data_IF_294706633985
#
_entry.id   IF_294706633985
#
_cell.length_a   1.000
_cell.length_b   1.000
_cell.length_c   1.000
_cell.angle_alpha   90.00
_cell.angle_beta   90.00
_cell.angle_gamma   90.00
#
_symmetry.space_group_name_H-M   'P 1'
#
loop_
_entity.id
_entity.type
_entity.pdbx_description
1 polymer ?
#
# COMPACT_ATOMS: atom_id res chain seq x y z
N UNK A 1 -0.84 9.03 30.20
CA UNK A 1 -2.43 8.09 30.01
C UNK A 1 -1.06 6.96 29.05
N UNK A 2 -1.71 5.44 29.30
CA UNK A 2 -1.45 4.36 29.18
C UNK A 2 -2.45 3.99 27.98
N UNK A 3 -1.76 4.42 26.94
CA UNK A 3 -3.17 3.76 25.88
C UNK A 3 -3.01 2.65 25.26
N UNK A 4 -1.85 2.19 25.65
CA UNK A 4 -2.16 0.32 25.56
C UNK A 4 -2.88 -0.19 26.36
N UNK A 5 -2.69 -0.31 27.57
CA UNK A 5 -3.93 -1.15 28.76
C UNK A 5 -5.51 -0.51 28.53
N UNK A 6 -5.61 0.81 28.00
CA UNK A 6 -6.99 0.82 27.81
C UNK A 6 -7.13 0.39 26.18
N UNK A 7 -5.74 0.43 25.13
CA UNK A 7 -6.70 -0.24 24.03
C UNK A 7 -7.04 -1.71 24.11
N UNK A 8 -5.84 -2.30 25.19
CA UNK A 8 -6.61 -3.71 25.63
C UNK A 8 -7.66 -4.74 26.18
N UNK A 9 -8.15 -2.97 27.05
CA UNK A 9 -9.62 -2.87 27.67
C UNK A 9 -10.59 -3.35 26.32
N UNK A 10 -10.13 -2.54 25.81
CA UNK A 10 -11.68 -2.11 25.00
C UNK A 10 -11.45 -3.36 23.57
N UNK A 11 -10.42 -3.98 23.46
CA UNK A 11 -10.46 -5.69 23.06
C UNK A 11 -11.12 -6.72 23.53
N UNK A 12 -11.09 -6.15 25.31
CA UNK A 12 -11.61 -7.35 25.80
C UNK A 12 -12.85 -6.90 25.73
N UNK A 13 -13.87 -5.46 25.57
CA UNK A 13 -15.22 -5.70 25.69
C UNK A 13 -15.39 -5.65 24.57
N UNK A 14 -15.23 -5.49 23.40
CA UNK A 14 -15.68 -6.17 22.03
C UNK A 14 -15.94 -7.97 22.27
N UNK A 15 -14.60 -8.75 22.80
CA UNK A 15 -14.64 -9.86 22.93
C UNK A 15 -16.11 -10.79 24.21
N UNK A 16 -16.35 -9.53 25.04
CA UNK A 16 -17.29 -9.57 25.92
C UNK A 16 -18.58 -9.06 25.53
N UNK A 17 -18.35 -8.56 24.10
CA UNK A 17 -20.15 -7.72 23.68
C UNK A 17 -20.39 -6.89 24.55
N UNK A 18 -19.42 -6.23 25.09
CA UNK A 18 -19.87 -4.87 25.93
C UNK A 18 -19.88 -3.70 25.54
N UNK A 19 -20.21 -3.17 24.31
CA UNK A 19 -20.49 -2.38 23.49
C UNK A 19 -20.72 -0.93 24.47
N UNK A 20 -21.71 -0.79 25.31
CA UNK A 20 -22.16 -0.22 25.95
C UNK A 20 -20.59 0.70 26.71
N UNK A 21 -19.55 -0.22 26.90
CA UNK A 21 -18.61 -0.06 27.97
C UNK A 21 -17.62 0.78 26.47
N UNK A 22 -17.78 0.30 25.50
CA UNK A 22 -16.69 0.77 24.09
C UNK A 22 -17.41 2.09 23.61
N UNK A 23 -18.74 2.32 23.43
CA UNK A 23 -19.45 3.22 23.83
C UNK A 23 -19.01 4.61 24.32
N UNK A 24 -19.40 4.41 25.61
CA UNK A 24 -18.58 5.50 26.78
C UNK A 24 -17.05 5.84 26.45
N UNK A 25 -16.15 5.36 25.55
CA UNK A 25 -15.10 5.75 25.47
C UNK A 25 -14.90 6.62 24.00
N UNK A 26 -15.80 6.39 23.33
CA UNK A 26 -16.12 7.52 22.11
C UNK A 26 -15.98 8.64 22.34
N UNK A 27 -15.18 9.55 21.23
CA UNK A 27 -15.96 10.75 20.96
C UNK A 27 -16.83 10.75 20.39
N UNK A 28 -17.83 11.10 21.15
CA UNK A 28 -19.43 11.22 20.15
C UNK A 28 -19.59 12.67 19.19
N UNK A 29 -18.64 14.05 19.91
CA UNK A 29 -19.01 14.78 19.14
C UNK A 29 -18.57 14.48 17.62
N UNK A 30 -17.55 13.51 16.97
CA UNK A 30 -17.26 13.43 15.98
C UNK A 30 -17.86 12.38 15.07
N UNK A 31 -18.68 11.37 15.85
CA UNK A 31 -19.15 10.53 15.60
C UNK A 31 -20.77 10.54 15.55
N UNK A 32 -21.39 11.46 15.37
CA UNK A 32 -22.72 11.57 14.74
C UNK A 32 -23.67 9.97 14.68
N UNK A 33 -23.79 8.87 13.84
CA UNK A 33 -24.29 8.24 13.72
C UNK A 33 -23.15 6.87 14.43
N UNK A 34 -22.48 6.90 15.45
CA UNK A 34 -22.30 5.79 16.23
C UNK A 34 -22.77 5.65 17.04
N UNK A 35 -23.46 4.49 17.31
CA UNK A 35 -24.09 3.96 18.92
C UNK A 35 -23.62 2.48 19.06
N UNK A 36 -24.21 2.22 20.06
CA UNK A 36 -23.90 0.56 20.81
C UNK A 36 -24.62 -0.25 19.50
N UNK A 37 -25.48 -0.19 18.86
CA UNK A 37 -25.96 -0.85 18.01
C UNK A 37 -25.23 -1.02 16.41
N UNK A 38 -24.47 0.33 16.28
CA UNK A 38 -23.54 0.28 14.72
C UNK A 38 -22.62 -0.57 15.60
N UNK A 39 -21.66 -0.41 16.41
CA UNK A 39 -20.33 -1.16 17.09
C UNK A 39 -20.81 -2.85 17.43
N UNK A 40 -22.21 -3.13 17.70
CA UNK A 40 -22.30 -4.67 17.29
C UNK A 40 -22.35 -5.44 16.09
N UNK A 41 -23.15 -4.09 15.34
CA UNK A 41 -23.13 -4.79 13.88
C UNK A 41 -22.01 -4.66 13.01
N UNK A 42 -20.83 -3.66 13.34
CA UNK A 42 -19.71 -4.08 13.11
C UNK A 42 -18.98 -5.16 13.58
N UNK A 43 -18.76 -5.50 14.84
CA UNK A 43 -18.13 -6.44 15.35
C UNK A 43 -19.12 -7.91 14.98
N UNK A 44 -20.07 -7.70 14.49
CA UNK A 44 -20.97 -9.64 14.14
C UNK A 44 -20.26 -9.56 12.39
N UNK A 45 -20.22 -8.43 11.40
CA UNK A 45 -19.61 -8.21 10.52
C UNK A 45 -17.77 -8.96 10.14
N UNK A 46 -17.22 -8.61 11.47
CA UNK A 46 -16.05 -9.42 12.12
C UNK A 46 -16.18 -10.58 12.27
N UNK A 47 -16.93 -10.61 12.97
CA UNK A 47 -16.78 -12.10 13.14
C UNK A 47 -17.39 -13.43 11.80
N UNK A 48 -18.60 -13.12 11.20
CA UNK A 48 -18.85 -13.36 9.87
C UNK A 48 -17.63 -13.57 8.92
N UNK A 49 -16.77 -12.62 8.80
CA UNK A 49 -15.75 -12.46 8.05
C UNK A 49 -14.34 -13.12 8.24
N UNK A 50 -14.16 -13.45 9.40
CA UNK A 50 -12.93 -14.12 10.13
C UNK A 50 -12.71 -14.97 10.86
N UNK A 51 -14.15 -15.35 11.33
CA UNK A 51 -14.53 -16.56 12.19
C UNK A 51 -13.94 -15.55 13.59
N UNK A 52 -14.45 -16.84 14.44
CA UNK A 52 -14.23 -16.31 16.03
C UNK A 52 -12.63 -15.29 16.24
N UNK A 53 -12.87 -14.93 17.59
CA UNK A 53 -11.35 -14.40 17.85
C UNK A 53 -10.59 -15.86 18.86
N UNK A 54 -9.35 -15.46 18.40
CA UNK A 54 -8.36 -16.81 18.98
C UNK A 54 -7.37 -16.12 20.20
N UNK A 55 -6.90 -15.00 19.85
CA UNK A 55 -5.54 -14.60 20.58
C UNK A 55 -5.21 -13.09 20.14
N UNK A 56 -4.92 -12.23 20.73
CA UNK A 56 -3.63 -11.51 20.43
C UNK A 56 -2.59 -11.91 20.07
N UNK A 57 -1.97 -11.28 19.00
CA UNK A 57 -0.34 -12.02 18.88
C UNK A 57 0.64 -10.71 19.52
N UNK A 58 0.30 -9.42 18.78
CA UNK A 58 0.68 -8.30 19.17
C UNK A 58 0.47 -6.98 19.16
N UNK A 59 1.10 -6.31 19.64
CA UNK A 59 0.95 -4.82 19.84
C UNK A 59 1.76 -3.56 19.18
N UNK A 60 1.61 -2.35 18.09
CA UNK A 60 2.13 -1.65 17.80
C UNK A 60 1.26 -0.30 17.96
N UNK A 61 2.27 0.73 18.52
CA UNK A 61 1.72 2.30 19.38
C UNK A 61 2.26 2.96 17.66
N UNK A 62 1.73 4.02 16.80
CA UNK A 62 1.73 4.59 15.80
C UNK A 62 1.24 5.83 15.95
N UNK A 63 1.51 6.86 15.12
CA UNK A 63 0.71 8.33 15.46
C UNK A 63 0.23 8.31 13.82
N UNK A 64 -0.65 9.27 13.65
CA UNK A 64 -1.38 9.36 12.45
C UNK A 64 -2.03 11.28 12.82
N UNK A 65 -0.71 11.89 12.34
CA UNK A 65 -1.07 13.00 12.71
C UNK A 65 -0.91 13.48 14.15
N UNK A 66 -1.61 14.58 15.13
CA UNK A 66 -1.34 14.67 16.34
C UNK A 66 -2.31 13.19 17.11
N UNK A 67 -2.90 12.33 16.58
CA UNK A 67 -3.77 11.20 17.22
C UNK A 67 -2.37 10.02 17.51
N UNK A 68 -2.93 9.10 18.34
CA UNK A 68 -2.06 8.13 18.91
C UNK A 68 -2.58 7.04 18.35
N UNK A 69 -2.54 6.14 17.79
CA UNK A 69 -3.10 5.13 16.89
C UNK A 69 -2.39 4.10 17.77
N UNK A 70 -3.26 2.54 18.19
CA UNK A 70 -2.85 1.50 18.96
C UNK A 70 -3.80 0.44 17.83
N UNK A 71 -2.56 0.19 17.26
CA UNK A 71 -3.12 -1.49 16.49
C UNK A 71 -2.62 -2.89 17.60
N UNK A 72 -3.49 -3.58 17.45
CA UNK A 72 -3.71 -4.83 18.06
C UNK A 72 -3.40 -5.58 16.88
N UNK A 73 -2.45 -6.71 16.40
CA UNK A 73 -2.70 -7.89 15.53
C UNK A 73 -3.54 -8.98 16.05
N UNK A 74 -4.49 -9.21 15.61
CA UNK A 74 -5.74 -10.29 16.62
C UNK A 74 -5.30 -11.94 15.53
N UNK A 75 -5.44 -12.64 16.00
CA UNK A 75 -5.87 -14.15 15.24
C UNK A 75 -7.24 -14.63 15.66
N UNK A 76 -8.44 -14.57 14.17
CA UNK A 76 -9.03 -15.23 14.03
C UNK A 76 -9.28 -16.36 13.65
N UNK A 77 -9.99 -16.93 13.46
CA UNK A 77 -10.38 -19.03 13.01
C UNK A 77 -9.69 -18.50 11.53
N UNK A 78 -10.25 -18.15 10.89
CA UNK A 78 -10.17 -18.08 9.06
C UNK A 78 -8.39 -17.32 8.81
N UNK A 79 -8.20 -15.93 9.33
CA UNK A 79 -7.02 -15.32 9.02
C UNK A 79 -6.59 -13.72 10.00
N UNK A 80 -5.63 -13.33 9.96
CA UNK A 80 -5.07 -12.00 11.02
C UNK A 80 -5.91 -10.95 10.63
N UNK A 81 -6.29 -10.10 11.62
CA UNK A 81 -6.67 -8.50 11.36
C UNK A 81 -6.21 -7.89 12.54
N UNK A 82 -5.36 -6.62 12.30
CA UNK A 82 -5.00 -5.44 12.45
C UNK A 82 -6.83 -4.67 13.46
N UNK A 83 -6.46 -4.70 14.88
CA UNK A 83 -7.66 -3.84 15.51
C UNK A 83 -6.74 -2.36 16.02
N UNK A 84 -7.43 -1.84 15.45
CA UNK A 84 -6.96 -0.42 15.42
C UNK A 84 -7.62 0.79 16.24
N UNK A 85 -6.82 1.49 16.85
CA UNK A 85 -7.89 2.58 18.09
C UNK A 85 -7.36 3.98 17.63
N UNK A 86 -7.64 4.66 17.11
CA UNK A 86 -7.44 6.03 17.28
C UNK A 86 -7.87 6.95 18.45
N UNK A 87 -7.06 7.26 18.99
CA UNK A 87 -6.95 7.98 20.62
C UNK A 87 -6.36 9.49 19.99
N UNK A 88 -8.12 10.37 20.12
CA UNK A 88 -7.76 11.46 20.05
C UNK A 88 -7.04 12.02 21.47
N UNK A 89 -6.88 13.66 21.49
CA UNK A 89 -5.72 14.17 22.55
C UNK A 89 -6.86 14.74 23.31
N UNK A 90 -7.98 14.11 23.36
CA UNK A 90 -8.72 14.42 24.48
C UNK A 90 -8.70 13.00 25.26
N UNK A 91 -8.40 12.12 24.96
CA UNK A 91 -8.12 10.51 25.51
C UNK A 91 -9.16 9.96 25.33
N UNK A 92 -10.44 10.21 24.42
CA UNK A 92 -11.19 9.77 23.56
C UNK A 92 -11.19 8.67 22.37
N UNK A 93 -11.75 8.23 22.16
CA UNK A 93 -11.60 6.75 20.75
C UNK A 93 -12.18 7.73 19.47
N UNK A 94 -11.43 8.32 18.90
CA UNK A 94 -11.76 9.21 17.71
C UNK A 94 -11.76 7.61 16.57
N UNK A 95 -12.16 6.95 16.75
CA UNK A 95 -11.88 6.01 15.58
C UNK A 95 -11.45 4.51 15.74
N UNK A 96 -12.20 3.20 15.23
CA UNK A 96 -12.09 2.17 15.52
C UNK A 96 -12.05 1.06 13.89
N UNK A 97 -11.04 -0.10 14.13
CA UNK A 97 -10.96 -0.43 12.71
C UNK A 97 -10.61 -2.20 12.84
N UNK A 98 -11.04 -2.84 12.07
CA UNK A 98 -10.56 -4.02 11.41
C UNK A 98 -10.39 -4.19 10.39
N UNK A 99 -8.74 -4.56 10.16
CA UNK A 99 -8.07 -3.70 9.00
C UNK A 99 -8.16 -5.56 8.92
N UNK A 100 -8.53 -6.43 7.85
CA UNK A 100 -7.92 -7.74 7.55
C UNK A 100 -6.37 -7.24 7.16
N UNK A 101 -5.06 -8.20 7.90
CA UNK A 101 -3.94 -8.09 7.56
C UNK A 101 -3.95 -8.58 5.91
N UNK A 102 -3.29 -7.70 5.37
CA UNK A 102 -2.84 -7.64 4.07
C UNK A 102 -1.50 -8.63 3.12
N UNK A 103 -2.08 -10.15 3.46
CA UNK A 103 -1.52 -11.62 3.22
C UNK A 103 -1.01 -11.94 1.94
N UNK A 104 -1.95 -10.70 0.97
CA UNK A 104 -1.22 -11.10 -0.57
C UNK A 104 0.13 -10.91 -0.67
N UNK A 105 0.64 -11.53 -1.56
CA UNK A 105 2.53 -11.58 -2.37
C UNK A 105 2.75 -9.73 -2.42
N UNK A 106 3.31 -9.50 -1.50
CA UNK A 106 3.95 -8.72 -2.16
C UNK A 106 4.91 -8.76 -3.37
N UNK A 107 5.32 -7.43 -4.43
CA UNK A 107 6.41 -7.23 -5.24
C UNK A 107 7.91 -8.47 -4.40
N UNK A 108 8.49 -8.85 -4.98
CA UNK A 108 9.60 -9.41 -4.47
C UNK A 108 10.52 -9.01 -5.84
N UNK A 109 11.86 -8.72 -5.73
CA UNK A 109 12.74 -8.17 -6.31
C UNK A 109 13.09 -9.70 -7.11
N UNK A 110 13.49 -9.85 -8.83
CA UNK A 110 14.35 -11.51 -8.75
C UNK A 110 15.47 -11.15 -8.28
N UNK A 111 15.76 -12.47 -8.28
CA UNK A 111 17.26 -13.19 -7.85
C UNK A 111 18.21 -12.26 -8.34
N UNK A 112 18.30 -12.10 -9.78
CA UNK A 112 18.95 -11.85 -10.67
C UNK A 112 19.15 -9.97 -10.51
N UNK A 113 18.34 -9.58 -10.17
CA UNK A 113 18.58 -8.02 -9.68
C UNK A 113 19.75 -7.66 -9.16
N UNK A 114 20.33 -6.84 -9.88
CA UNK A 114 21.73 -6.86 -9.18
C UNK A 114 21.90 -4.71 -9.18
N UNK A 115 21.45 -4.12 -8.10
CA UNK A 115 21.87 -2.58 -7.73
C UNK A 115 22.74 -1.99 -8.08
N UNK A 116 23.85 -3.07 -8.16
CA UNK A 116 25.58 -2.61 -8.16
C UNK A 116 25.79 -2.13 -9.79
N UNK A 117 25.34 -2.91 -10.34
CA UNK A 117 25.33 -3.45 -11.87
C UNK A 117 24.08 -2.12 -12.97
N UNK A 118 23.78 -1.43 -12.70
CA UNK A 118 22.70 -0.80 -13.42
C UNK A 118 22.42 0.32 -12.17
N UNK A 119 21.89 1.43 -12.91
CA UNK A 119 21.07 2.43 -12.22
C UNK A 119 20.18 3.06 -13.25
N UNK A 120 18.95 3.38 -11.81
CA UNK A 120 17.85 3.71 -12.42
C UNK A 120 17.69 5.12 -12.46
N UNK A 121 17.50 5.92 -13.91
CA UNK A 121 17.20 7.44 -13.77
C UNK A 121 15.57 7.83 -14.09
N UNK A 122 14.94 8.73 -13.39
CA UNK A 122 13.82 8.96 -13.82
C UNK A 122 13.98 10.12 -15.12
N UNK A 123 13.00 9.66 -16.43
CA UNK A 123 13.16 10.37 -17.54
C UNK A 123 11.85 10.89 -17.57
N UNK A 124 11.91 12.46 -18.69
CA UNK A 124 10.74 12.81 -18.94
C UNK A 124 10.83 12.80 -20.56
N UNK A 125 9.44 11.98 -21.18
CA UNK A 125 9.58 12.38 -22.29
C UNK A 125 8.55 13.11 -23.16
N UNK A 126 8.67 14.50 -23.67
CA UNK A 126 8.10 15.45 -24.06
C UNK A 126 7.62 15.20 -25.58
N UNK A 127 6.14 14.97 -25.80
CA UNK A 127 6.39 15.64 -27.18
C UNK A 127 5.16 17.33 -27.45
N UNK A 128 5.03 17.79 -28.40
CA UNK A 128 4.56 18.65 -28.02
C UNK A 128 2.93 18.62 -27.26
N UNK A 129 2.11 18.31 -27.10
CA UNK A 129 0.86 18.08 -26.38
C UNK A 129 1.41 17.05 -24.65
N UNK A 130 2.34 16.13 -24.47
CA UNK A 130 2.31 15.44 -23.49
C UNK A 130 3.45 15.32 -23.30
N UNK A 131 3.76 14.89 -21.60
CA UNK A 131 4.35 14.79 -20.63
C UNK A 131 4.48 13.37 -19.87
N UNK A 132 4.96 12.19 -20.65
CA UNK A 132 5.13 11.31 -20.08
C UNK A 132 6.57 10.40 -19.55
N UNK A 133 5.89 10.64 -18.12
CA UNK A 133 6.80 10.20 -17.19
C UNK A 133 7.63 8.52 -17.55
N UNK A 134 8.58 8.93 -16.88
CA UNK A 134 9.22 7.05 -17.10
C UNK A 134 10.57 6.82 -16.77
N UNK A 135 11.05 5.57 -16.52
CA UNK A 135 12.02 5.20 -15.88
C UNK A 135 13.01 4.68 -16.99
N UNK A 136 14.71 5.14 -17.01
CA UNK A 136 15.91 4.66 -17.85
C UNK A 136 16.71 3.82 -16.81
N UNK A 137 16.62 2.67 -17.10
CA UNK A 137 17.15 2.02 -16.34
C UNK A 137 19.26 1.59 -16.77
N UNK A 138 20.28 2.02 -17.04
CA UNK A 138 21.45 1.88 -17.25
C UNK A 138 22.25 0.99 -16.83
N UNK A 139 23.14 0.38 -17.36
CA UNK A 139 23.95 -0.41 -17.11
C UNK A 139 24.97 0.38 -16.75
N UNK A 140 25.82 -0.01 -15.50
CA UNK A 140 27.08 0.69 -14.69
C UNK A 140 28.38 0.10 -15.70
N UNK A 141 28.48 -0.12 -16.51
CA UNK A 141 29.68 -0.52 -17.49
C UNK A 141 29.77 0.81 -18.61
N UNK A 142 30.90 0.71 -18.89
CA UNK A 142 31.43 2.05 -20.02
C UNK A 142 31.17 1.29 -21.46
N UNK A 143 30.66 2.25 -21.80
CA UNK A 143 30.85 2.63 -23.46
C UNK A 143 29.28 2.46 -23.88
N UNK A 144 28.95 2.29 -25.37
CA UNK A 144 27.51 2.70 -25.36
C UNK A 144 27.02 1.33 -25.26
N UNK A 145 25.35 0.93 -24.92
CA UNK A 145 24.81 0.35 -24.60
C UNK A 145 23.63 0.01 -25.73
N UNK A 146 22.89 -0.74 -25.94
CA UNK A 146 21.90 -0.61 -26.92
C UNK A 146 20.44 -0.57 -25.59
N UNK A 147 19.36 0.22 -26.59
CA UNK A 147 18.41 0.50 -26.11
C UNK A 147 17.25 -0.84 -26.06
N UNK A 148 16.80 -1.04 -25.71
CA UNK A 148 15.01 -1.60 -25.57
C UNK A 148 14.42 -0.87 -25.00
N UNK A 149 13.27 -0.57 -25.77
CA UNK A 149 11.67 0.22 -25.05
C UNK A 149 10.75 -1.02 -24.94
N UNK A 150 10.13 -0.69 -23.49
CA UNK A 150 9.10 -1.36 -23.34
C UNK A 150 7.96 -1.08 -23.39
N UNK A 151 7.28 -1.63 -24.28
CA UNK A 151 5.93 -0.79 -24.66
C UNK A 151 4.49 -1.62 -24.16
N UNK A 152 3.80 -0.90 -23.86
CA UNK A 152 2.71 -1.45 -23.52
C UNK A 152 1.52 -2.11 -23.73
N UNK A 153 0.97 -3.25 -23.45
CA UNK A 153 -0.32 -3.97 -24.45
C UNK A 153 -1.37 -2.92 -24.41
N UNK A 154 -2.72 -3.47 -24.52
CA UNK A 154 -3.71 -2.63 -24.37
C UNK A 154 -4.07 -1.86 -23.13
N UNK A 155 -4.74 -0.62 -22.83
CA UNK A 155 -4.96 -0.19 -21.55
C UNK A 155 -4.39 0.72 -20.85
N UNK A 156 -5.04 1.47 -20.24
CA UNK A 156 -3.75 2.31 -18.98
C UNK A 156 -3.16 1.35 -18.10
N UNK A 157 -1.97 1.19 -18.34
CA UNK A 157 -0.97 0.69 -17.33
C UNK A 157 0.01 1.51 -17.16
N UNK A 158 0.53 1.25 -15.94
CA UNK A 158 1.71 1.84 -15.48
C UNK A 158 3.12 1.46 -15.82
N UNK A 159 4.50 2.34 -15.39
CA UNK A 159 5.41 1.80 -16.26
C UNK A 159 6.20 0.59 -16.03
N UNK A 160 5.65 -0.46 -15.08
CA UNK A 160 5.96 -1.31 -14.52
C UNK A 160 4.99 -2.75 -14.72
N UNK A 161 4.37 -2.44 -15.46
CA UNK A 161 2.97 -3.63 -16.07
C UNK A 161 2.29 -3.99 -15.06
N UNK A 162 2.56 -3.54 -13.85
CA UNK A 162 1.75 -4.06 -12.42
C UNK A 162 0.91 -4.42 -12.36
N UNK A 163 0.62 -5.65 -11.89
CA UNK A 163 -0.34 -6.75 -11.94
C UNK A 163 -0.68 -7.63 -10.47
N UNK A 164 -1.23 -6.90 -9.79
CA UNK A 164 -0.99 -7.45 -7.89
C UNK A 164 0.21 -7.27 -7.73
N UNK A 165 1.25 -8.41 -7.24
CA UNK A 165 2.33 -8.79 -6.63
C UNK A 165 3.25 -8.70 -8.14
N UNK A 166 2.94 -8.74 -9.45
CA UNK A 166 3.63 -9.10 -10.56
C UNK A 166 4.44 -7.34 -11.21
N UNK A 167 5.22 -7.33 -11.51
CA UNK A 167 6.06 -6.20 -12.48
C UNK A 167 6.89 -6.57 -13.61
N UNK A 168 6.01 -7.29 -14.90
CA UNK A 168 6.98 -7.89 -15.64
C UNK A 168 7.76 -6.66 -16.78
N UNK A 169 7.56 -5.80 -16.46
CA UNK A 169 8.56 -4.79 -17.15
C UNK A 169 9.34 -4.55 -16.65
N UNK A 170 9.86 -4.32 -15.22
CA UNK A 170 10.70 -4.40 -13.92
C UNK A 170 11.75 -5.14 -14.25
N UNK A 171 10.92 -6.32 -13.92
CA UNK A 171 11.65 -7.85 -14.07
C UNK A 171 12.70 -7.84 -15.17
N UNK A 172 11.52 -7.52 -16.48
CA UNK A 172 12.68 -7.69 -17.84
C UNK A 172 13.64 -6.53 -17.63
N UNK A 173 13.54 -5.66 -17.16
CA UNK A 173 14.28 -4.48 -17.64
C UNK A 173 15.40 -4.82 -16.43
N UNK A 174 15.07 -4.97 -14.92
CA UNK A 174 16.50 -5.35 -13.88
C UNK A 174 17.00 -6.64 -15.03
N UNK A 175 16.57 -7.77 -15.79
CA UNK A 175 17.57 -8.93 -16.29
C UNK A 175 18.17 -8.57 -17.42
N UNK A 176 17.69 -7.47 -17.97
CA UNK A 176 18.51 -6.99 -19.39
C UNK A 176 19.41 -6.14 -19.24
N UNK A 177 19.42 -5.21 -18.24
CA UNK A 177 19.98 -4.27 -17.84
C UNK A 177 21.23 -5.19 -16.85
N UNK A 178 21.66 -6.03 -16.16
CA UNK A 178 22.82 -6.96 -15.89
C UNK A 178 23.07 -7.18 -17.26
N UNK A 179 22.44 -7.74 -17.94
CA UNK A 179 23.30 -8.29 -19.18
C UNK A 179 23.71 -6.95 -20.41
N UNK A 180 24.46 -5.68 -19.86
CA UNK A 180 24.58 -4.23 -20.46
C UNK A 180 23.08 -4.03 -21.22
N UNK A 181 22.22 -4.18 -21.55
CA UNK A 181 21.09 -3.61 -22.23
C UNK A 181 20.65 -2.63 -21.09
N UNK A 182 20.54 -1.32 -21.73
CA UNK A 182 19.41 -0.36 -21.69
C UNK A 182 18.17 -0.12 -21.82
N UNK A 183 17.13 0.20 -20.58
CA UNK A 183 16.29 -0.15 -20.75
C UNK A 183 14.85 1.13 -20.46
N UNK A 184 14.41 1.51 -20.99
CA UNK A 184 13.19 2.83 -20.93
C UNK A 184 11.75 1.85 -20.68
N UNK A 185 10.79 2.40 -19.58
CA UNK A 185 9.74 1.91 -19.24
C UNK A 185 9.52 3.05 -18.85
N UNK A 186 7.66 3.26 -19.42
CA UNK A 186 7.31 4.61 -19.40
C UNK A 186 6.01 4.67 -18.58
N UNK A 187 5.20 5.61 -18.65
CA UNK A 187 3.85 5.46 -17.60
C UNK A 187 2.86 5.72 -19.29
N UNK A 188 1.75 4.99 -19.17
CA UNK A 188 0.75 5.05 -20.51
C UNK A 188 -0.33 5.81 -19.62
N UNK A 189 -0.25 6.87 -20.01
CA UNK A 189 -1.66 7.43 -20.13
C UNK A 189 -3.30 6.64 -20.42
N UNK A 190 -4.41 6.65 -20.13
CA UNK A 190 -5.06 6.38 -21.11
C UNK A 190 -5.82 6.90 -22.65
N UNK A 191 -5.68 8.13 -22.45
CA UNK A 191 -5.93 8.70 -23.93
C UNK A 191 -5.36 9.04 -25.02
N UNK A 192 -4.46 7.93 -25.40
CA UNK A 192 -3.56 8.16 -26.71
C UNK A 192 -3.83 7.66 -27.93
N UNK A 193 -5.24 7.82 -27.97
CA UNK A 193 -6.10 7.55 -29.62
C UNK A 193 -6.15 8.80 -30.15
N UNK A 194 -4.65 8.50 -30.98
CA UNK A 194 -4.47 9.39 -32.33
C UNK A 194 -3.03 9.14 -32.95
N UNK A 195 -2.70 9.11 -33.91
CA UNK A 195 -1.64 8.55 -34.77
C UNK A 195 -0.32 9.92 -34.61
N UNK A 196 0.84 9.26 -34.74
CA UNK A 196 2.40 9.89 -35.24
C UNK A 196 2.66 11.02 -33.87
N UNK A 197 3.28 10.33 -32.55
CA UNK A 197 4.23 11.38 -31.63
C UNK A 197 5.52 11.02 -32.38
N UNK A 198 5.92 11.86 -32.40
CA UNK A 198 7.48 12.42 -32.22
C UNK A 198 8.34 12.45 -31.19
N UNK A 199 8.48 11.64 -30.42
CA UNK A 199 8.78 11.94 -29.09
C UNK A 199 10.62 12.24 -29.04
N UNK A 200 10.80 13.42 -27.96
CA UNK A 200 11.93 13.90 -27.57
C UNK A 200 12.31 12.56 -26.03
N UNK A 201 13.33 12.34 -25.49
CA UNK A 201 13.69 11.93 -24.03
C UNK A 201 14.25 13.21 -23.49
N UNK A 202 13.45 13.59 -22.21
CA UNK A 202 14.87 14.31 -21.84
C UNK A 202 14.91 13.82 -20.23
N UNK A 203 16.32 13.91 -19.98
CA UNK A 203 16.83 13.34 -18.93
C UNK A 203 17.08 14.37 -17.71
N UNK A 204 15.96 14.35 -16.56
CA UNK A 204 16.28 15.04 -15.98
C UNK A 204 17.19 14.87 -15.03
N UNK A 205 18.40 16.35 -14.64
CA UNK A 205 19.47 16.05 -13.81
C UNK A 205 19.05 16.95 -12.58
#
# INVERSE_FOLDING_TARGET
MDYKKRSEIVLEQFKNEDFSAVFKQIDTAVFTKVDTAYIARNWANVIKQNGKFVKKLKDERGRQGNFVVHTQLCQFEKKQVNFRLVWGVNEKIKGFYFVPVDDRPKYKTPDYYNPAAAREKKVVMTTENYRIPGSLMIPNTKGKHPLVILVHGSGANDRDETFGPLKPFKDISSGLTVQGVAVLRYEREPDFSSPECRMKLQIIQ
#
